data_IF_994796889836
#
_entry.id   IF_994796889836
#
_cell.length_a   1.000
_cell.length_b   1.000
_cell.length_c   1.000
_cell.angle_alpha   90.00
_cell.angle_beta   90.00
_cell.angle_gamma   90.00
#
_symmetry.space_group_name_H-M   'P 1'
#
loop_
_entity.id
_entity.type
_entity.pdbx_description
1 polymer ?
2 non-polymer ?
3 water ?
#
# COMPACT_ATOMS: atom_id res chain seq x y z
N UNK A 4 -24.26 8.22 22.01
CA UNK A 4 -23.81 9.17 23.02
C UNK A 4 -22.32 9.05 23.33
N UNK A 5 -21.94 9.57 24.52
CA UNK A 5 -20.58 9.59 25.05
C UNK A 5 -19.97 8.21 25.16
N UNK A 6 -20.78 7.22 24.78
CA UNK A 6 -20.46 5.81 24.77
C UNK A 6 -20.07 5.45 23.34
N UNK A 7 -20.78 6.14 22.43
CA UNK A 7 -20.63 6.05 21.00
C UNK A 7 -19.32 6.73 20.79
N UNK A 8 -19.06 7.55 21.80
CA UNK A 8 -17.86 8.29 21.87
C UNK A 8 -16.76 7.25 21.81
N UNK A 9 -17.05 6.10 22.47
CA UNK A 9 -16.13 4.98 22.51
C UNK A 9 -15.85 4.30 21.19
N UNK A 10 -16.90 3.68 20.58
CA UNK A 10 -16.79 3.02 19.29
C UNK A 10 -16.01 3.89 18.29
N UNK A 11 -16.19 5.18 18.50
CA UNK A 11 -15.51 6.13 17.69
C UNK A 11 -14.04 6.14 18.03
N UNK A 12 -13.67 6.12 19.33
CA UNK A 12 -12.27 6.12 19.74
C UNK A 12 -11.53 4.83 19.39
N UNK A 13 -12.09 3.70 19.84
CA UNK A 13 -11.52 2.40 19.59
C UNK A 13 -11.18 2.21 18.15
N UNK A 14 -12.14 2.56 17.31
CA UNK A 14 -11.94 2.42 15.90
C UNK A 14 -10.76 3.23 15.47
N UNK A 15 -10.31 4.11 16.32
CA UNK A 15 -9.15 4.86 15.93
C UNK A 15 -7.98 3.90 15.81
N UNK A 16 -7.97 2.82 16.67
CA UNK A 16 -6.92 1.78 16.69
C UNK A 16 -7.01 0.83 15.50
N UNK A 17 -5.85 0.72 14.79
CA UNK A 17 -5.77 -0.18 13.64
C UNK A 17 -6.31 -1.56 13.95
N UNK A 18 -6.63 -2.33 12.94
CA UNK A 18 -7.16 -3.63 13.27
C UNK A 18 -8.52 -3.54 13.99
N UNK A 19 -8.88 -2.43 14.71
CA UNK A 19 -10.21 -2.45 15.34
C UNK A 19 -11.35 -2.03 14.41
N UNK A 20 -12.11 -3.00 13.91
CA UNK A 20 -13.22 -2.67 13.04
C UNK A 20 -14.40 -2.20 13.88
N UNK A 21 -15.49 -1.86 13.21
CA UNK A 21 -16.72 -1.40 13.88
C UNK A 21 -17.42 -2.50 14.69
N UNK A 22 -17.74 -3.60 14.02
CA UNK A 22 -18.38 -4.71 14.69
C UNK A 22 -17.36 -5.25 15.74
N UNK A 23 -16.08 -5.25 15.30
CA UNK A 23 -14.95 -5.68 16.09
C UNK A 23 -14.90 -4.76 17.33
N UNK A 24 -14.93 -3.46 17.07
CA UNK A 24 -14.91 -2.50 18.14
C UNK A 24 -16.14 -2.56 18.97
N UNK A 25 -17.19 -3.02 18.33
CA UNK A 25 -18.46 -3.12 19.00
C UNK A 25 -18.39 -4.08 20.14
N UNK A 26 -17.79 -5.23 19.92
CA UNK A 26 -17.70 -6.19 20.99
C UNK A 26 -16.90 -5.70 22.18
N UNK A 27 -15.77 -5.07 21.91
CA UNK A 27 -14.96 -4.58 22.98
C UNK A 27 -15.72 -3.68 23.92
N UNK A 28 -16.84 -3.17 23.42
CA UNK A 28 -17.69 -2.28 24.22
C UNK A 28 -18.56 -3.09 25.17
N UNK A 29 -19.12 -4.18 24.66
CA UNK A 29 -19.98 -5.05 25.43
C UNK A 29 -19.30 -5.71 26.57
N UNK A 30 -18.03 -6.02 26.36
CA UNK A 30 -17.21 -6.66 27.36
C UNK A 30 -16.87 -5.63 28.41
N UNK A 31 -17.13 -4.38 28.07
CA UNK A 31 -16.85 -3.29 28.96
C UNK A 31 -15.48 -2.63 28.72
N UNK A 32 -14.90 -2.88 27.52
CA UNK A 32 -13.61 -2.29 27.14
C UNK A 32 -13.94 -0.95 26.46
N UNK A 33 -13.43 0.19 27.02
CA UNK A 33 -13.74 1.52 26.45
C UNK A 33 -12.54 2.38 26.10
N UNK A 34 -11.76 2.78 27.09
CA UNK A 34 -10.62 3.62 26.74
C UNK A 34 -9.48 2.76 26.20
N UNK A 35 -8.33 3.35 25.96
CA UNK A 35 -7.25 2.52 25.47
C UNK A 35 -6.60 1.80 26.65
N UNK A 36 -6.62 2.51 27.79
CA UNK A 36 -6.12 1.98 29.02
C UNK A 36 -6.91 0.72 29.30
N UNK A 37 -8.16 0.67 28.75
CA UNK A 37 -9.04 -0.48 28.84
C UNK A 37 -8.41 -1.52 27.96
N UNK A 38 -7.96 -1.05 26.78
CA UNK A 38 -7.31 -1.95 25.84
C UNK A 38 -6.18 -2.60 26.57
N UNK A 39 -5.13 -1.77 26.79
CA UNK A 39 -3.90 -2.12 27.48
C UNK A 39 -4.06 -3.25 28.48
N UNK A 40 -5.02 -3.12 29.40
CA UNK A 40 -5.29 -4.17 30.40
C UNK A 40 -6.06 -5.33 29.80
N UNK A 41 -6.00 -5.47 28.48
CA UNK A 41 -6.73 -6.56 27.87
C UNK A 41 -6.17 -7.03 26.57
N UNK A 42 -4.83 -7.07 26.42
CA UNK A 42 -4.27 -7.52 25.16
C UNK A 42 -4.86 -8.87 24.82
N UNK A 43 -5.08 -9.60 25.89
CA UNK A 43 -5.63 -10.91 25.79
C UNK A 43 -6.92 -10.97 24.96
N UNK A 44 -7.56 -9.84 24.81
CA UNK A 44 -8.80 -9.77 24.03
C UNK A 44 -8.52 -9.48 22.55
N UNK A 45 -7.30 -9.04 22.30
CA UNK A 45 -6.89 -8.66 21.00
C UNK A 45 -6.12 -9.61 20.17
N UNK A 46 -6.43 -9.65 18.91
CA UNK A 46 -5.63 -10.50 18.09
C UNK A 46 -4.27 -9.79 17.93
N UNK A 47 -3.36 -10.33 17.10
CA UNK A 47 -2.05 -9.72 16.92
C UNK A 47 -2.07 -8.35 16.26
N UNK A 48 -3.11 -8.12 15.45
CA UNK A 48 -3.26 -6.88 14.72
C UNK A 48 -3.58 -5.73 15.66
N UNK A 49 -4.71 -5.85 16.33
CA UNK A 49 -5.15 -4.87 17.27
C UNK A 49 -4.02 -4.68 18.28
N UNK A 50 -3.27 -5.75 18.53
CA UNK A 50 -2.18 -5.62 19.47
C UNK A 50 -1.08 -4.74 18.95
N UNK A 51 -0.57 -4.96 17.71
CA UNK A 51 0.50 -4.04 17.28
C UNK A 51 0.00 -2.62 17.28
N UNK A 52 -1.23 -2.47 16.81
CA UNK A 52 -1.86 -1.17 16.76
C UNK A 52 -1.75 -0.40 18.08
N UNK A 53 -2.33 -0.95 19.17
CA UNK A 53 -2.28 -0.31 20.46
C UNK A 53 -0.81 -0.09 20.81
N UNK A 54 0.02 -0.92 20.22
CA UNK A 54 1.41 -0.75 20.54
C UNK A 54 1.94 0.61 20.15
N UNK A 55 1.63 0.91 18.90
CA UNK A 55 1.97 2.11 18.20
C UNK A 55 0.77 3.03 18.02
N UNK A 56 0.03 3.29 19.07
CA UNK A 56 -1.11 4.14 18.91
C UNK A 56 -0.65 5.47 18.48
N UNK A 57 0.29 5.97 19.28
CA UNK A 57 0.87 7.25 19.04
C UNK A 57 1.37 7.34 17.65
N UNK A 58 2.62 6.91 17.45
CA UNK A 58 3.26 6.94 16.15
C UNK A 58 2.30 6.87 15.00
N UNK A 59 1.40 5.93 15.13
CA UNK A 59 0.36 5.67 14.13
C UNK A 59 -0.62 6.80 13.77
N UNK A 60 -0.31 7.99 14.26
CA UNK A 60 -1.17 9.13 13.98
C UNK A 60 -0.30 10.28 13.46
N UNK A 61 0.96 10.24 13.78
CA UNK A 61 1.82 11.25 13.29
C UNK A 61 1.86 11.01 11.78
N UNK A 62 2.33 11.98 11.00
CA UNK A 62 2.38 11.84 9.58
C UNK A 62 3.80 11.71 9.17
N UNK A 63 3.97 11.28 7.91
CA UNK A 63 5.29 11.14 7.46
C UNK A 63 5.77 12.24 6.59
N UNK A 64 6.81 12.95 7.13
CA UNK A 64 7.53 14.06 6.52
C UNK A 64 8.25 13.54 5.31
N UNK A 65 8.43 14.32 4.24
CA UNK A 65 9.12 13.64 3.17
C UNK A 65 10.53 13.36 3.25
N UNK A 66 11.31 14.18 3.99
CA UNK A 66 12.74 13.94 4.13
C UNK A 66 12.78 12.52 4.56
N UNK A 67 12.05 12.24 5.65
CA UNK A 67 11.96 10.87 6.15
C UNK A 67 11.55 9.89 5.03
N UNK A 68 10.39 10.06 4.35
CA UNK A 68 9.99 9.12 3.26
C UNK A 68 11.11 8.75 2.32
N UNK A 69 11.90 9.73 2.00
CA UNK A 69 12.99 9.53 1.12
C UNK A 69 13.95 8.53 1.70
N UNK A 70 14.43 8.81 2.93
CA UNK A 70 15.36 7.93 3.60
C UNK A 70 14.81 6.53 3.65
N UNK A 71 13.57 6.42 4.07
CA UNK A 71 12.95 5.12 4.11
C UNK A 71 12.90 4.51 2.74
N UNK A 72 12.54 5.27 1.76
CA UNK A 72 12.53 4.67 0.43
C UNK A 72 13.93 4.30 -0.10
N UNK A 73 14.99 4.92 0.40
CA UNK A 73 16.35 4.56 -0.08
C UNK A 73 16.72 3.18 0.44
N UNK A 74 16.47 3.02 1.75
CA UNK A 74 16.72 1.77 2.40
C UNK A 74 15.93 0.68 1.63
N UNK A 75 14.55 0.74 1.59
CA UNK A 75 13.78 -0.27 0.87
C UNK A 75 14.38 -0.53 -0.46
N UNK A 76 14.47 0.47 -1.27
CA UNK A 76 15.07 0.23 -2.59
C UNK A 76 16.45 -0.42 -2.61
N UNK A 77 17.42 0.09 -1.83
CA UNK A 77 18.72 -0.54 -1.87
C UNK A 77 18.72 -2.04 -1.61
N UNK A 78 18.18 -2.44 -0.44
CA UNK A 78 18.08 -3.85 -0.05
C UNK A 78 17.52 -4.69 -1.22
N UNK A 79 16.31 -4.40 -1.69
CA UNK A 79 15.71 -5.12 -2.82
C UNK A 79 16.67 -5.29 -4.00
N UNK A 80 17.62 -4.35 -4.15
CA UNK A 80 18.61 -4.45 -5.23
C UNK A 80 19.55 -5.59 -4.94
N UNK A 81 19.96 -5.63 -3.69
CA UNK A 81 20.86 -6.65 -3.26
C UNK A 81 20.35 -8.08 -3.48
N UNK A 82 19.15 -8.40 -3.02
CA UNK A 82 18.61 -9.74 -3.21
C UNK A 82 18.66 -10.17 -4.66
N UNK A 83 17.99 -9.46 -5.50
CA UNK A 83 17.96 -9.75 -6.93
C UNK A 83 17.68 -8.43 -7.65
N UNK A 84 18.54 -8.08 -8.56
CA UNK A 84 18.39 -6.84 -9.29
C UNK A 84 17.19 -6.85 -10.21
N UNK A 85 16.84 -8.00 -10.73
CA UNK A 85 15.73 -8.04 -11.59
C UNK A 85 14.50 -7.51 -10.89
N UNK A 86 14.50 -7.54 -9.57
CA UNK A 86 13.41 -6.99 -8.73
C UNK A 86 13.11 -5.45 -8.92
N UNK A 87 11.81 -5.07 -9.04
CA UNK A 87 11.41 -3.65 -9.19
C UNK A 87 10.63 -3.11 -8.04
N UNK A 88 11.00 -1.96 -7.48
CA UNK A 88 10.18 -1.49 -6.39
C UNK A 88 9.83 -0.01 -6.38
N UNK A 89 8.55 0.23 -6.65
CA UNK A 89 8.05 1.57 -6.68
C UNK A 89 7.37 1.97 -5.40
N UNK A 90 7.61 3.15 -4.90
CA UNK A 90 6.93 3.54 -3.68
C UNK A 90 5.72 4.28 -4.19
N UNK A 91 4.57 4.04 -3.68
CA UNK A 91 3.52 4.80 -4.27
C UNK A 91 2.99 5.87 -3.42
N UNK A 92 1.70 6.18 -3.56
CA UNK A 92 1.06 7.22 -2.75
C UNK A 92 1.51 8.67 -3.00
N UNK A 93 0.72 9.55 -2.38
CA UNK A 93 0.86 11.00 -2.39
C UNK A 93 2.31 11.36 -2.62
N UNK A 94 3.15 10.62 -1.87
CA UNK A 94 4.61 10.69 -1.86
C UNK A 94 5.20 10.69 -3.27
N UNK A 95 4.81 9.70 -4.08
CA UNK A 95 5.32 9.59 -5.43
C UNK A 95 5.04 10.89 -6.16
N UNK A 96 3.86 11.45 -5.81
CA UNK A 96 3.38 12.70 -6.38
C UNK A 96 3.84 13.93 -5.65
N UNK A 97 5.10 13.98 -5.32
CA UNK A 97 5.63 15.12 -4.66
C UNK A 97 5.04 15.52 -3.32
N UNK A 98 4.02 14.83 -2.79
CA UNK A 98 3.47 15.24 -1.49
C UNK A 98 4.53 15.49 -0.38
N UNK A 99 4.28 16.56 0.30
CA UNK A 99 5.14 17.04 1.36
C UNK A 99 5.10 16.18 2.62
N UNK A 100 4.07 15.41 2.77
CA UNK A 100 3.97 14.56 3.93
C UNK A 100 3.06 13.44 3.54
N UNK A 101 3.00 12.40 4.32
CA UNK A 101 2.18 11.27 3.98
C UNK A 101 1.88 10.53 5.22
N UNK A 102 1.00 9.55 5.03
CA UNK A 102 0.55 8.70 6.12
C UNK A 102 1.16 7.28 6.22
N UNK A 103 1.96 6.84 5.26
CA UNK A 103 2.52 5.53 5.34
C UNK A 103 3.39 5.20 4.13
N UNK A 104 4.16 4.10 4.18
CA UNK A 104 4.96 3.79 3.00
C UNK A 104 4.21 2.76 2.13
N UNK A 105 3.79 3.09 0.93
CA UNK A 105 3.11 2.01 0.19
C UNK A 105 3.97 1.47 -0.92
N UNK A 106 4.40 0.19 -0.87
CA UNK A 106 5.26 -0.32 -1.93
C UNK A 106 4.63 -1.35 -2.86
N UNK A 107 4.93 -1.19 -4.12
CA UNK A 107 4.49 -2.10 -5.15
C UNK A 107 5.74 -2.89 -5.56
N UNK A 108 5.63 -4.24 -5.71
CA UNK A 108 6.81 -5.08 -6.07
C UNK A 108 6.42 -6.11 -7.06
N UNK A 109 7.42 -6.44 -7.94
CA UNK A 109 7.21 -7.43 -8.96
C UNK A 109 8.57 -7.89 -9.40
N UNK A 110 8.54 -9.05 -10.13
CA UNK A 110 9.68 -9.71 -10.68
C UNK A 110 9.27 -10.28 -11.96
N UNK A 111 10.12 -10.19 -12.93
CA UNK A 111 9.86 -10.74 -14.25
C UNK A 111 9.38 -12.18 -14.13
N UNK A 112 9.87 -12.77 -13.05
CA UNK A 112 9.65 -14.14 -12.62
C UNK A 112 8.28 -14.59 -12.33
N UNK A 113 7.46 -13.63 -12.05
CA UNK A 113 6.11 -13.85 -11.65
C UNK A 113 5.21 -13.06 -12.47
N UNK A 114 4.22 -13.77 -13.00
CA UNK A 114 3.30 -13.13 -13.83
C UNK A 114 2.02 -13.71 -13.49
N UNK A 115 0.95 -13.04 -13.97
CA UNK A 115 -0.45 -13.43 -13.79
C UNK A 115 -0.70 -14.90 -14.18
N UNK A 116 0.34 -15.51 -14.74
CA UNK A 116 0.28 -16.88 -15.11
C UNK A 116 0.71 -17.71 -13.89
N UNK A 117 1.85 -17.34 -13.26
CA UNK A 117 2.38 -18.01 -12.08
C UNK A 117 1.27 -18.15 -11.07
N UNK A 118 1.28 -17.21 -10.13
CA UNK A 118 0.29 -17.13 -9.05
C UNK A 118 0.63 -18.03 -7.87
N UNK A 119 1.85 -17.84 -7.31
CA UNK A 119 2.25 -18.66 -6.20
C UNK A 119 3.68 -18.40 -5.74
N UNK A 120 4.08 -17.23 -5.36
CA UNK A 120 5.49 -17.19 -4.98
C UNK A 120 5.84 -16.35 -3.74
N UNK A 121 5.10 -16.60 -2.69
CA UNK A 121 5.24 -15.94 -1.44
C UNK A 121 6.73 -15.78 -0.99
N UNK A 122 7.56 -16.69 -1.39
CA UNK A 122 8.95 -16.60 -1.04
C UNK A 122 9.53 -15.30 -1.58
N UNK A 123 8.96 -14.87 -2.70
CA UNK A 123 9.36 -13.64 -3.39
C UNK A 123 9.11 -12.31 -2.60
N UNK A 124 8.13 -12.32 -1.76
CA UNK A 124 7.87 -11.15 -1.01
C UNK A 124 8.64 -11.23 0.32
N UNK A 125 8.55 -12.49 0.82
CA UNK A 125 9.10 -12.97 2.05
C UNK A 125 10.57 -12.78 2.12
N UNK A 126 11.19 -13.12 1.01
CA UNK A 126 12.57 -12.94 1.00
C UNK A 126 12.82 -11.47 1.24
N UNK A 127 11.89 -10.72 0.66
CA UNK A 127 11.96 -9.29 0.76
C UNK A 127 11.82 -8.68 2.19
N UNK A 128 11.05 -9.29 3.01
CA UNK A 128 10.73 -8.85 4.34
C UNK A 128 11.73 -9.20 5.37
N UNK A 129 12.28 -10.35 5.12
CA UNK A 129 13.26 -10.87 6.01
C UNK A 129 14.45 -9.95 5.93
N UNK A 130 14.99 -9.76 4.72
CA UNK A 130 16.12 -8.90 4.51
C UNK A 130 15.90 -7.57 5.28
N UNK A 131 14.59 -7.19 5.28
CA UNK A 131 14.16 -5.98 5.99
C UNK A 131 14.15 -6.01 7.52
N UNK A 132 13.90 -7.19 8.17
CA UNK A 132 13.88 -7.29 9.63
C UNK A 132 15.31 -7.61 9.97
N UNK A 133 15.93 -8.18 8.96
CA UNK A 133 17.30 -8.53 9.10
C UNK A 133 17.94 -7.20 9.29
N UNK A 134 17.42 -6.23 8.53
CA UNK A 134 17.96 -4.88 8.61
C UNK A 134 17.52 -4.00 9.72
N UNK A 135 16.50 -4.44 10.42
CA UNK A 135 15.97 -3.67 11.52
C UNK A 135 15.03 -2.55 11.04
N UNK A 136 14.75 -2.62 9.72
CA UNK A 136 13.88 -1.70 9.06
C UNK A 136 12.49 -2.07 9.39
N UNK A 137 12.07 -3.26 9.01
CA UNK A 137 10.74 -3.55 9.40
C UNK A 137 10.93 -3.88 10.84
N UNK A 138 9.91 -3.77 11.71
CA UNK A 138 10.12 -4.10 13.12
C UNK A 138 8.95 -4.84 13.69
N UNK A 139 7.91 -5.01 12.93
CA UNK A 139 6.75 -5.75 13.43
C UNK A 139 5.82 -6.13 12.29
N UNK A 140 5.01 -7.07 12.53
CA UNK A 140 4.16 -7.39 11.45
C UNK A 140 2.76 -7.10 11.82
N UNK A 141 1.93 -6.88 10.85
CA UNK A 141 0.57 -6.64 11.23
C UNK A 141 -0.27 -7.88 10.96
N UNK A 142 -0.05 -8.32 9.76
CA UNK A 142 -0.62 -9.51 9.15
C UNK A 142 0.35 -9.83 8.02
N UNK A 143 0.23 -11.00 7.39
CA UNK A 143 1.19 -11.32 6.34
C UNK A 143 0.79 -12.45 5.39
N UNK A 144 0.49 -12.08 4.16
CA UNK A 144 0.08 -12.96 3.08
C UNK A 144 1.18 -13.56 2.21
N UNK A 145 0.75 -14.21 1.15
CA UNK A 145 1.68 -14.82 0.23
C UNK A 145 2.04 -13.87 -0.81
N UNK A 146 1.42 -12.69 -0.67
CA UNK A 146 1.55 -11.57 -1.60
C UNK A 146 1.40 -10.15 -1.05
N UNK A 147 1.11 -9.98 0.25
CA UNK A 147 0.98 -8.65 0.86
C UNK A 147 1.40 -8.54 2.31
N UNK A 148 2.63 -8.15 2.54
CA UNK A 148 3.18 -7.94 3.86
C UNK A 148 2.52 -6.68 4.34
N UNK A 149 2.15 -6.59 5.66
CA UNK A 149 1.49 -5.41 6.36
C UNK A 149 2.26 -5.11 7.66
N UNK A 150 2.99 -4.05 7.72
CA UNK A 150 3.64 -4.05 9.00
C UNK A 150 4.05 -2.77 9.64
N UNK A 151 5.35 -2.67 10.07
CA UNK A 151 5.81 -1.48 10.76
C UNK A 151 7.31 -1.26 10.73
N UNK A 152 7.74 -0.30 9.92
CA UNK A 152 9.15 0.03 9.75
C UNK A 152 9.67 1.05 10.73
N UNK A 153 11.01 1.42 10.61
CA UNK A 153 11.58 2.40 11.53
C UNK A 153 12.90 2.90 11.11
N UNK A 154 13.02 4.20 10.93
CA UNK A 154 14.32 4.68 10.54
C UNK A 154 15.35 4.41 11.63
N UNK A 155 16.58 4.18 11.20
CA UNK A 155 17.68 3.89 12.06
C UNK A 155 18.08 5.10 12.86
N UNK A 156 18.05 5.03 14.17
CA UNK A 156 18.47 6.21 14.90
C UNK A 156 19.99 6.25 14.95
N UNK A 157 20.52 7.39 15.36
CA UNK A 157 21.97 7.58 15.49
C UNK A 157 22.28 7.63 17.00
N UNK A 158 21.25 8.04 17.74
CA UNK A 158 21.26 8.17 19.17
C UNK A 158 21.16 6.81 19.84
N UNK A 162 14.92 9.75 18.39
CA UNK A 162 14.39 8.65 17.60
C UNK A 162 13.01 8.91 16.94
N UNK A 163 12.80 8.27 15.80
CA UNK A 163 11.58 8.39 15.04
C UNK A 163 10.43 7.60 15.57
N UNK A 164 9.33 7.83 14.92
CA UNK A 164 8.10 7.19 15.24
C UNK A 164 7.99 5.91 14.49
N UNK A 165 7.04 5.04 14.91
CA UNK A 165 6.88 3.81 14.21
C UNK A 165 6.08 4.14 12.99
N UNK A 166 6.27 3.43 11.85
CA UNK A 166 5.53 3.74 10.63
C UNK A 166 4.95 2.61 9.76
N UNK A 167 3.64 2.56 9.55
CA UNK A 167 3.05 1.54 8.68
C UNK A 167 3.68 1.49 7.29
N UNK A 168 3.90 0.28 6.84
CA UNK A 168 4.48 0.08 5.54
C UNK A 168 3.77 -1.09 4.85
N UNK A 169 3.61 -1.06 3.56
CA UNK A 169 2.93 -2.19 2.98
C UNK A 169 3.60 -2.56 1.73
N UNK A 170 3.89 -3.84 1.62
CA UNK A 170 4.53 -4.34 0.42
C UNK A 170 3.46 -5.16 -0.28
N UNK A 171 3.47 -5.16 -1.63
CA UNK A 171 2.46 -5.90 -2.35
C UNK A 171 3.02 -6.55 -3.62
N UNK A 172 2.83 -7.84 -3.72
CA UNK A 172 3.35 -8.49 -4.86
C UNK A 172 2.31 -8.58 -5.96
N UNK A 173 2.70 -8.00 -7.07
CA UNK A 173 1.91 -7.88 -8.24
C UNK A 173 2.62 -8.44 -9.41
N UNK A 174 1.90 -9.13 -10.25
CA UNK A 174 2.50 -9.69 -11.41
C UNK A 174 3.06 -8.60 -12.24
N UNK A 175 4.18 -8.91 -12.89
CA UNK A 175 4.85 -7.98 -13.76
C UNK A 175 4.01 -7.70 -15.03
N UNK A 176 3.08 -8.58 -15.36
CA UNK A 176 2.34 -8.23 -16.56
C UNK A 176 1.27 -7.15 -16.28
N UNK A 177 0.87 -7.11 -15.01
CA UNK A 177 -0.10 -6.20 -14.41
C UNK A 177 0.54 -5.17 -13.48
N UNK A 178 1.86 -5.00 -13.48
CA UNK A 178 2.48 -4.04 -12.56
C UNK A 178 2.23 -2.61 -12.82
N UNK A 179 2.28 -2.29 -14.12
CA UNK A 179 2.10 -0.91 -14.51
C UNK A 179 0.82 -0.27 -14.10
N UNK A 180 -0.26 -0.95 -14.53
CA UNK A 180 -1.59 -0.54 -14.27
C UNK A 180 -1.68 -0.42 -12.81
N UNK A 181 -1.06 -1.37 -12.16
CA UNK A 181 -1.01 -1.41 -10.72
C UNK A 181 -0.30 -0.18 -10.20
N UNK A 182 0.92 0.11 -10.71
CA UNK A 182 1.66 1.32 -10.22
C UNK A 182 0.89 2.59 -10.39
N UNK A 183 0.23 2.67 -11.55
CA UNK A 183 -0.56 3.85 -11.84
C UNK A 183 -1.58 4.01 -10.75
N UNK A 184 -2.45 2.99 -10.67
CA UNK A 184 -3.52 2.94 -9.69
C UNK A 184 -3.15 3.44 -8.28
N UNK A 185 -2.18 2.80 -7.65
CA UNK A 185 -1.66 3.13 -6.32
C UNK A 185 -0.99 4.50 -6.27
N UNK A 186 -0.77 5.08 -7.46
CA UNK A 186 -0.17 6.41 -7.47
C UNK A 186 -1.32 7.38 -7.24
N UNK A 187 -2.37 7.21 -8.00
CA UNK A 187 -3.54 8.07 -7.84
C UNK A 187 -3.31 9.33 -8.61
N UNK A 188 -3.86 10.44 -8.17
CA UNK A 188 -4.71 10.47 -6.99
C UNK A 188 -6.07 9.92 -7.37
N UNK A 189 -6.97 9.98 -6.44
CA UNK A 189 -8.30 9.49 -6.65
C UNK A 189 -8.95 9.97 -7.94
N UNK A 190 -9.16 11.28 -8.00
CA UNK A 190 -9.77 11.88 -9.16
C UNK A 190 -8.93 11.65 -10.38
N UNK A 191 -7.59 11.59 -10.19
CA UNK A 191 -6.79 11.37 -11.38
C UNK A 191 -7.22 10.07 -11.95
N UNK A 192 -7.31 9.09 -11.10
CA UNK A 192 -7.75 7.81 -11.56
C UNK A 192 -9.14 7.91 -12.20
N UNK A 193 -10.04 8.66 -11.59
CA UNK A 193 -11.39 8.84 -12.10
C UNK A 193 -11.37 9.40 -13.51
N UNK A 194 -10.53 10.42 -13.68
CA UNK A 194 -10.38 11.09 -14.94
C UNK A 194 -9.67 10.26 -15.96
N UNK A 195 -8.65 9.53 -15.49
CA UNK A 195 -7.94 8.73 -16.44
C UNK A 195 -8.81 7.72 -17.10
N UNK A 196 -9.44 6.92 -16.24
CA UNK A 196 -10.36 5.88 -16.63
C UNK A 196 -11.45 6.50 -17.47
N UNK A 197 -11.86 7.69 -17.03
CA UNK A 197 -12.87 8.48 -17.68
C UNK A 197 -12.63 8.70 -19.19
N UNK A 198 -11.49 9.25 -19.53
CA UNK A 198 -11.20 9.50 -20.92
C UNK A 198 -11.08 8.21 -21.72
N UNK A 199 -10.21 7.30 -21.27
CA UNK A 199 -9.97 6.03 -21.90
C UNK A 199 -11.28 5.34 -22.30
N UNK A 200 -12.26 5.47 -21.46
CA UNK A 200 -13.50 4.88 -21.77
C UNK A 200 -14.06 5.50 -23.06
N UNK A 201 -13.66 6.78 -23.33
CA UNK A 201 -14.08 7.53 -24.52
C UNK A 201 -13.30 7.06 -25.73
N UNK A 202 -12.03 6.85 -25.49
CA UNK A 202 -11.15 6.41 -26.52
C UNK A 202 -11.31 5.00 -26.93
N UNK A 203 -12.35 4.34 -26.37
CA UNK A 203 -12.71 2.93 -26.63
C UNK A 203 -11.90 1.91 -25.81
N UNK A 204 -11.59 2.26 -24.53
CA UNK A 204 -10.81 1.40 -23.63
C UNK A 204 -11.26 1.43 -22.19
N UNK A 205 -11.01 0.29 -21.57
CA UNK A 205 -11.33 0.09 -20.18
C UNK A 205 -10.08 -0.19 -19.31
N UNK A 206 -10.03 0.45 -18.15
CA UNK A 206 -8.88 0.31 -17.25
C UNK A 206 -9.16 0.07 -15.77
N UNK A 207 -8.20 -0.64 -15.13
CA UNK A 207 -8.15 -1.03 -13.71
C UNK A 207 -6.72 -1.18 -13.31
N UNK A 208 -6.51 -1.47 -12.01
CA UNK A 208 -5.17 -1.65 -11.45
C UNK A 208 -4.49 -2.85 -12.02
N UNK A 209 -5.21 -3.66 -12.73
CA UNK A 209 -4.61 -4.83 -13.30
C UNK A 209 -4.17 -4.64 -14.74
N UNK A 210 -5.10 -4.18 -15.54
CA UNK A 210 -4.81 -4.02 -16.94
C UNK A 210 -5.37 -2.82 -17.65
N UNK A 211 -5.20 -2.88 -18.95
CA UNK A 211 -5.70 -1.89 -19.90
C UNK A 211 -6.27 -2.70 -21.05
N UNK A 212 -7.59 -2.71 -21.19
CA UNK A 212 -8.17 -3.51 -22.24
C UNK A 212 -9.18 -2.79 -23.13
N UNK A 213 -9.16 -3.19 -24.40
CA UNK A 213 -10.02 -2.63 -25.40
C UNK A 213 -11.48 -2.90 -25.03
N UNK A 214 -12.41 -2.10 -25.56
CA UNK A 214 -13.83 -2.26 -25.34
C UNK A 214 -14.45 -2.88 -26.55
N UNK A 215 -15.73 -2.52 -26.81
CA UNK A 215 -16.44 -3.04 -27.97
C UNK A 215 -17.96 -2.80 -28.04
N UNK A 216 -18.60 -3.73 -28.76
CA UNK A 216 -20.04 -3.75 -29.00
C UNK A 216 -20.72 -4.14 -27.73
N UNK A 217 -21.82 -3.47 -27.42
CA UNK A 217 -22.55 -3.79 -26.20
C UNK A 217 -21.76 -3.41 -24.95
N UNK A 218 -20.49 -3.11 -25.17
CA UNK A 218 -19.53 -2.75 -24.14
C UNK A 218 -18.79 -3.98 -23.56
N UNK A 219 -19.52 -5.09 -23.32
CA UNK A 219 -18.87 -6.28 -22.78
C UNK A 219 -17.79 -6.78 -23.74
N UNK A 220 -16.56 -6.64 -23.27
CA UNK A 220 -15.42 -7.02 -24.04
C UNK A 220 -14.12 -6.80 -23.27
N UNK A 221 -13.01 -7.21 -23.89
CA UNK A 221 -11.71 -7.06 -23.29
C UNK A 221 -10.63 -7.90 -24.00
N UNK A 222 -9.53 -8.08 -23.26
CA UNK A 222 -8.32 -8.80 -23.59
C UNK A 222 -7.11 -7.89 -23.45
N UNK A 223 -6.60 -7.80 -22.21
CA UNK A 223 -5.46 -6.97 -21.83
C UNK A 223 -4.49 -6.70 -22.93
N UNK A 224 -3.91 -5.49 -22.85
CA UNK A 224 -2.91 -5.01 -23.80
C UNK A 224 -1.60 -5.05 -23.11
N UNK A 225 -0.61 -5.17 -23.87
CA UNK A 225 0.74 -5.22 -23.33
C UNK A 225 1.21 -3.90 -22.65
N UNK A 226 1.82 -4.03 -21.47
CA UNK A 226 2.28 -2.86 -20.77
C UNK A 226 3.69 -2.95 -20.15
N UNK A 227 4.62 -2.35 -20.81
CA UNK A 227 5.99 -2.32 -20.37
C UNK A 227 6.23 -1.20 -19.40
N UNK A 228 5.44 -0.13 -19.55
CA UNK A 228 5.55 1.07 -18.74
C UNK A 228 4.21 1.63 -18.39
N UNK A 229 4.25 2.76 -17.63
CA UNK A 229 3.05 3.47 -17.22
C UNK A 229 2.69 4.24 -18.49
N UNK A 230 3.79 4.76 -19.13
CA UNK A 230 3.72 5.52 -20.37
C UNK A 230 2.93 4.79 -21.38
N UNK A 231 3.15 3.49 -21.40
CA UNK A 231 2.45 2.67 -22.33
C UNK A 231 1.01 2.85 -22.33
N UNK A 232 0.37 2.79 -21.14
CA UNK A 232 -1.09 2.91 -20.90
C UNK A 232 -1.67 4.18 -21.45
N UNK A 233 -0.86 5.26 -21.18
CA UNK A 233 -1.17 6.60 -21.60
C UNK A 233 -1.19 6.69 -23.11
N UNK A 234 -0.34 5.93 -23.79
CA UNK A 234 -0.30 5.95 -25.23
C UNK A 234 -1.49 5.24 -25.80
N UNK A 235 -2.02 4.34 -25.03
CA UNK A 235 -3.12 3.65 -25.56
C UNK A 235 -4.23 4.62 -25.67
N UNK A 236 -4.37 5.43 -24.63
CA UNK A 236 -5.43 6.41 -24.60
C UNK A 236 -5.14 7.72 -25.29
N UNK A 237 -3.93 7.84 -25.80
CA UNK A 237 -3.54 9.04 -26.49
C UNK A 237 -3.49 10.33 -25.71
N UNK A 238 -2.76 10.27 -24.61
CA UNK A 238 -2.58 11.43 -23.83
C UNK A 238 -1.14 11.66 -23.63
N UNK A 239 -0.90 12.88 -23.37
CA UNK A 239 0.42 13.25 -23.10
C UNK A 239 0.72 12.61 -21.76
N UNK A 240 1.77 11.82 -21.64
CA UNK A 240 2.09 11.21 -20.35
C UNK A 240 2.15 12.26 -19.20
N UNK A 241 1.25 12.11 -18.21
CA UNK A 241 1.25 13.03 -17.11
C UNK A 241 2.18 12.60 -16.00
N UNK A 242 3.18 13.48 -15.70
CA UNK A 242 4.08 13.20 -14.67
C UNK A 242 3.23 12.98 -13.45
N UNK A 243 3.71 12.19 -12.54
CA UNK A 243 2.94 11.94 -11.35
C UNK A 243 2.59 13.24 -10.63
N UNK A 244 3.40 14.29 -10.79
CA UNK A 244 3.01 15.51 -10.07
C UNK A 244 1.68 16.05 -10.57
N UNK A 245 1.68 16.41 -11.80
CA UNK A 245 0.48 16.92 -12.39
C UNK A 245 -0.55 15.82 -12.46
N UNK A 246 -1.01 15.31 -11.31
CA UNK A 246 -2.03 14.21 -11.22
C UNK A 246 -3.11 14.49 -10.17
N UNK A 247 -3.09 15.69 -9.60
CA UNK A 247 -4.06 16.01 -8.60
C UNK A 247 -5.47 15.76 -9.05
N UNK A 248 -5.64 15.68 -10.34
CA UNK A 248 -6.89 15.48 -11.00
C UNK A 248 -6.51 15.63 -12.43
X LIG B 1 -1.56 3.25 2.56
#
# INVERSE_FOLDING_TARGET
>A
IRQDDTSSSINFLTRVTGIGPSAARKLVDEGIKTLEDLRKNEDKLNHHQRIGLKYFEDFEKRIPREEMLQMQDIVLNEVKKLDPEYIATVCGSFRRGAESSGDMDVLLTHPNFTSESSKQPKLLHRVVEQLQKVRFITDTLSKGETKFMGVCQLPSENDENEYPHRRIDIRLIPKDQYYCGVLYFTGSDIFNKNMRAHALEKGFTINEYTIRPLGVTGVAGEPLPVDSEQDIFDYIQWRYREPKDRSE
>B hetero
1 CA CA
#
